data_IF_752594259216
#
_entry.id   IF_752594259216
#
_cell.length_a   1.000
_cell.length_b   1.000
_cell.length_c   1.000
_cell.angle_alpha   90.00
_cell.angle_beta   90.00
_cell.angle_gamma   90.00
#
_symmetry.space_group_name_H-M   'P 1'
#
loop_
_entity.id
_entity.type
_entity.pdbx_description
1 polymer ?
#
# COMPACT_ATOMS: atom_id res chain seq x y z
N UNK A 1 -11.37 -2.42 16.55
CA UNK A 1 -11.26 -2.47 15.50
C UNK A 1 -11.85 -4.13 15.10
N UNK A 2 -12.87 -4.25 14.06
CA UNK A 2 -13.61 -4.90 13.41
C UNK A 2 -12.48 -5.95 12.63
N UNK A 3 -11.87 -7.17 12.81
CA UNK A 3 -10.81 -8.25 12.37
C UNK A 3 -10.62 -8.02 11.31
N UNK A 4 -12.30 -7.67 10.50
CA UNK A 4 -12.55 -7.37 8.92
C UNK A 4 -12.04 -6.06 8.40
N UNK A 5 -11.60 -5.21 9.21
CA UNK A 5 -11.53 -4.03 8.45
C UNK A 5 -9.65 -3.83 7.87
N UNK A 6 -8.75 -4.97 9.20
CA UNK A 6 -7.52 -5.54 8.82
C UNK A 6 -7.29 -6.41 8.08
N UNK A 7 -8.11 -7.15 8.11
CA UNK A 7 -7.63 -8.47 6.84
C UNK A 7 -8.22 -7.51 5.33
N UNK A 8 -9.19 -7.02 5.73
CA UNK A 8 -9.47 -5.55 4.26
C UNK A 8 -8.30 -5.55 3.84
N UNK A 9 -7.62 -4.33 5.16
CA UNK A 9 -6.38 -4.08 4.35
C UNK A 9 -5.57 -4.28 3.65
N UNK A 10 -4.86 -5.34 4.35
CA UNK A 10 -4.59 -6.72 3.96
C UNK A 10 -4.33 -6.65 3.16
N UNK A 11 -5.65 -7.54 2.37
CA UNK A 11 -5.88 -8.10 0.95
C UNK A 11 -6.10 -6.80 0.18
N UNK A 12 -6.42 -5.59 0.34
CA UNK A 12 -5.93 -4.74 -0.62
C UNK A 12 -4.87 -3.85 -0.76
N UNK A 13 -3.93 -4.19 0.29
CA UNK A 13 -2.40 -4.06 0.24
C UNK A 13 -1.84 -4.66 -0.57
N UNK A 14 -1.94 -6.01 -0.74
CA UNK A 14 -1.54 -7.10 -1.39
C UNK A 14 -1.54 -7.08 -3.02
N UNK A 15 -2.94 -6.57 -3.10
CA UNK A 15 -3.84 -6.44 -4.06
C UNK A 15 -3.24 -5.28 -5.28
N UNK A 16 -2.85 -4.44 -4.01
CA UNK A 16 -2.53 -3.01 -5.08
C UNK A 16 -0.92 -3.26 -5.45
N UNK A 17 0.04 -3.88 -4.37
CA UNK A 17 1.69 -4.10 -5.07
C UNK A 17 1.57 -5.00 -5.82
N UNK A 18 0.63 -6.24 -6.55
CA UNK A 18 0.36 -6.97 -7.16
C UNK A 18 0.20 -5.89 -8.35
N UNK A 19 -0.73 -4.75 -8.71
CA UNK A 19 -1.50 -4.36 -9.71
C UNK A 19 -0.44 -2.99 -10.15
N UNK A 20 0.41 -2.85 -9.29
CA UNK A 20 1.39 -1.64 -9.90
C UNK A 20 2.56 -2.14 -10.08
N UNK A 21 2.98 -3.11 -9.53
CA UNK A 21 4.33 -4.22 -10.57
C UNK A 21 3.87 -4.70 -11.27
N UNK A 22 2.83 -5.29 -11.56
CA UNK A 22 2.39 -5.75 -13.35
C UNK A 22 2.06 -4.41 -14.26
N UNK A 23 1.73 -3.46 -13.49
CA UNK A 23 1.48 -2.27 -14.34
C UNK A 23 2.78 -1.66 -14.47
N UNK A 24 3.25 -1.54 -13.82
CA UNK A 24 5.02 -0.72 -14.10
C UNK A 24 5.86 -1.39 -15.21
N UNK A 25 5.77 -3.17 -14.78
CA UNK A 25 6.11 -3.88 -16.05
C UNK A 25 5.90 -3.49 -17.48
N UNK A 26 4.26 -3.63 -17.42
CA UNK A 26 3.86 -3.17 -18.71
C UNK A 26 4.15 -1.78 -19.07
N UNK A 27 3.97 -0.75 -18.32
CA UNK A 27 4.19 0.78 -18.18
C UNK A 27 5.93 0.85 -18.98
N UNK A 28 7.19 0.43 -18.10
CA UNK A 28 7.90 0.14 -18.30
C UNK A 28 8.54 -0.44 -20.13
N UNK A 29 7.59 -1.57 -20.42
CA UNK A 29 7.98 -2.45 -21.69
C UNK A 29 7.33 -1.44 -22.97
N UNK A 30 6.03 -0.99 -23.01
CA UNK A 30 5.34 -0.43 -24.11
C UNK A 30 6.47 1.74 -24.13
N UNK A 31 7.21 2.09 -23.05
CA UNK A 31 7.74 3.01 -22.80
C UNK A 31 9.39 2.99 -23.79
N UNK A 32 9.86 1.92 -23.93
CA UNK A 32 10.66 1.49 -24.21
C UNK A 32 10.60 0.87 -25.59
N UNK A 33 9.65 0.42 -26.18
CA UNK A 33 9.16 0.00 -27.19
C UNK A 33 9.26 0.92 -28.44
N UNK A 34 8.65 1.53 -27.97
CA UNK A 34 8.42 2.96 -28.52
C UNK A 34 9.91 3.76 -28.95
N UNK A 35 11.09 3.63 -27.89
CA UNK A 35 12.27 4.25 -28.44
C UNK A 35 13.31 3.42 -29.20
N UNK A 36 12.73 2.18 -29.05
CA UNK A 36 14.16 1.63 -30.01
C UNK A 36 14.13 -0.10 -29.58
N UNK A 37 14.12 -1.01 -30.63
CA UNK A 37 13.98 -2.60 -30.70
C UNK A 37 15.04 -3.52 -30.01
N UNK A 38 16.12 -2.39 -29.17
CA UNK A 38 17.00 -3.45 -28.52
C UNK A 38 17.23 -3.41 -26.83
N UNK A 39 15.89 -2.42 -26.45
CA UNK A 39 16.35 -2.25 -24.75
C UNK A 39 15.04 -2.49 -24.04
N UNK A 40 14.35 -3.18 -24.50
CA UNK A 40 12.92 -3.69 -23.68
C UNK A 40 12.90 -4.18 -22.55
N UNK A 41 14.36 -4.91 -22.18
CA UNK A 41 15.01 -5.73 -21.06
C UNK A 41 14.95 -4.61 -19.85
N UNK A 42 16.01 -3.45 -20.33
CA UNK A 42 16.41 -2.67 -19.27
C UNK A 42 15.10 -1.37 -19.04
N UNK A 43 13.88 -1.41 -20.22
CA UNK A 43 12.43 -0.71 -19.68
C UNK A 43 11.79 -1.30 -18.54
N UNK A 44 11.82 -2.78 -18.77
CA UNK A 44 11.12 -3.66 -18.00
C UNK A 44 11.49 -3.60 -16.70
N UNK A 45 13.04 -4.15 -16.10
CA UNK A 45 13.56 -3.50 -14.92
C UNK A 45 13.82 -2.37 -14.47
N UNK A 46 13.85 -1.16 -14.87
CA UNK A 46 13.24 -0.04 -14.54
C UNK A 46 12.14 0.08 -14.29
N UNK A 47 10.92 -0.24 -14.87
CA UNK A 47 9.17 -0.14 -14.38
C UNK A 47 8.90 -0.73 -13.28
N UNK A 48 9.58 -1.80 -13.02
CA UNK A 48 9.29 -3.17 -11.98
C UNK A 48 10.25 -2.60 -11.17
N UNK A 49 11.63 -2.00 -10.87
CA UNK A 49 12.72 -1.06 -9.54
C UNK A 49 11.59 0.26 -9.79
N UNK A 50 11.14 0.89 -10.35
CA UNK A 50 9.70 2.21 -9.60
C UNK A 50 8.53 1.53 -9.50
N UNK A 51 7.83 0.75 -10.04
CA UNK A 51 7.14 -0.02 -9.52
C UNK A 51 6.89 -0.43 -8.07
N UNK A 52 8.17 -1.25 -8.16
CA UNK A 52 8.11 -1.88 -6.45
C UNK A 52 8.39 -0.73 -5.86
N UNK A 53 9.33 0.47 -5.92
CA UNK A 53 9.32 1.81 -4.74
C UNK A 53 8.34 2.11 -4.51
N UNK A 54 7.01 2.60 -5.28
CA UNK A 54 5.82 3.21 -5.36
C UNK A 54 4.87 2.16 -4.64
N UNK A 55 4.74 0.97 -4.88
CA UNK A 55 4.38 -0.22 -4.04
C UNK A 55 4.83 -0.21 -2.67
N UNK A 56 6.16 -0.30 -2.05
CA UNK A 56 6.14 -0.52 -1.08
C UNK A 56 6.23 1.29 -0.36
N UNK A 57 6.21 2.48 -0.77
CA UNK A 57 5.59 3.86 -0.37
C UNK A 57 3.85 3.36 0.10
N UNK A 58 3.18 3.24 -0.90
CA UNK A 58 1.66 2.99 -1.16
C UNK A 58 1.45 2.05 0.55
N UNK A 59 2.21 0.71 -0.02
CA UNK A 59 1.95 -0.09 1.62
C UNK A 59 2.31 0.47 2.86
N UNK A 60 3.86 1.01 3.08
CA UNK A 60 4.29 1.64 4.40
C UNK A 60 2.64 2.53 4.72
N UNK A 61 2.80 3.80 4.14
CA UNK A 61 1.16 5.15 4.18
C UNK A 61 0.49 4.03 4.70
N UNK A 62 -0.35 2.90 3.89
CA UNK A 62 -1.48 2.20 4.46
C UNK A 62 -1.25 1.48 6.28
N UNK A 63 -0.01 1.18 5.94
CA UNK A 63 0.01 0.59 7.96
C UNK A 63 0.41 1.61 8.68
N UNK A 64 0.97 2.78 8.66
CA UNK A 64 1.19 3.80 9.48
C UNK A 64 -0.06 4.29 9.75
N UNK A 65 -1.27 4.30 8.51
CA UNK A 65 -2.80 4.87 8.80
C UNK A 65 -3.23 4.04 9.73
N UNK A 66 -3.48 2.40 9.15
CA UNK A 66 -3.63 1.34 10.63
C UNK A 66 -3.12 1.69 11.67
N UNK A 67 -2.27 2.11 12.16
CA UNK A 67 -1.63 1.98 13.52
C UNK A 67 -2.35 3.46 14.02
N UNK A 68 -2.15 4.51 12.83
CA UNK A 68 -2.86 5.21 13.78
C UNK A 68 -4.80 5.58 14.21
N UNK A 69 -5.23 4.44 13.59
CA UNK A 69 -6.60 4.66 13.89
C UNK A 69 -6.76 3.29 14.92
N UNK A 70 -5.96 2.72 14.87
CA UNK A 70 -5.78 1.41 16.29
C UNK A 70 -5.55 2.31 17.38
N UNK A 71 -4.39 3.24 17.58
CA UNK A 71 -4.04 4.03 18.77
C UNK A 71 -5.24 4.95 18.93
N UNK A 72 -5.94 5.71 17.92
CA UNK A 72 -6.71 6.54 18.38
C UNK A 72 -8.33 5.82 18.75
N UNK A 73 -8.68 4.72 18.22
CA UNK A 73 -9.76 4.14 18.91
C UNK A 73 -9.51 3.32 20.49
N UNK A 74 -7.78 3.46 20.83
CA UNK A 74 -7.81 3.45 21.84
C UNK A 74 -7.93 3.66 22.95
N UNK A 75 -7.44 5.42 22.67
CA UNK A 75 -8.04 6.33 23.46
C UNK A 75 -9.36 6.85 24.07
N UNK A 76 -10.53 6.80 22.48
CA UNK A 76 -11.73 6.57 22.70
C UNK A 76 -12.22 5.95 23.66
N UNK A 77 -11.39 4.76 23.20
CA UNK A 77 -12.04 3.32 24.71
C UNK A 77 -12.03 3.86 26.18
N UNK A 78 -10.36 4.06 26.06
CA UNK A 78 -9.97 5.04 27.61
C UNK A 78 -10.49 6.04 27.95
N UNK A 79 -11.28 7.15 27.33
CA UNK A 79 -11.92 8.21 27.75
C UNK A 79 -13.31 7.69 27.85
N UNK A 80 -13.90 6.70 27.58
CA UNK A 80 -15.57 6.28 27.61
C UNK A 80 -15.01 5.33 28.93
N UNK A 81 -14.35 4.52 29.10
CA UNK A 81 -14.02 4.16 30.75
C UNK A 81 -14.02 5.12 31.81
N UNK A 82 -12.79 6.13 31.54
CA UNK A 82 -12.73 7.23 32.38
C UNK A 82 -13.93 7.96 33.17
N UNK A 83 -15.18 8.20 31.50
CA UNK A 83 -16.40 8.85 31.98
C UNK A 83 -17.10 8.14 33.20
N UNK A 84 -17.31 7.05 32.22
CA UNK A 84 -17.88 5.89 33.16
C UNK A 84 -18.40 5.54 34.75
N UNK A 85 -16.29 5.80 34.82
CA UNK A 85 -15.78 5.93 36.37
C UNK A 85 -16.37 6.74 37.15
N UNK A 86 -16.55 7.94 36.72
CA UNK A 86 -16.85 8.93 37.31
C UNK A 86 -18.48 9.34 37.32
N UNK A 87 -19.34 8.53 36.98
CA UNK A 87 -20.58 8.61 36.99
C UNK A 87 -21.27 7.12 38.56
#
# INVERSE_FOLDING_TARGET
>A
MTRLLSDTLAILNAAFAVLITIGGGIAGWRHMHEQGAGHGLLGIVLGLVVGLAVAAAVCGTLATLVLIENHLHNLLTMADRDRRARQ
#
